data_IF_454496901672
#
_entry.id   IF_454496901672
#
_cell.length_a   1.000
_cell.length_b   1.000
_cell.length_c   1.000
_cell.angle_alpha   90.00
_cell.angle_beta   90.00
_cell.angle_gamma   90.00
#
_symmetry.space_group_name_H-M   'P 1'
#
loop_
_entity.id
_entity.type
_entity.pdbx_description
1 polymer ?
#
# COMPACT_ATOMS: atom_id res chain seq x y z
N UNK A 1 24.14 -39.54 20.55
CA UNK A 1 22.96 -38.99 19.86
C UNK A 1 22.15 -38.57 20.53
N UNK A 2 21.87 -39.02 21.41
CA UNK A 2 20.72 -38.22 22.69
C UNK A 2 20.77 -36.48 22.79
N UNK A 3 21.82 -36.24 22.56
CA UNK A 3 22.43 -34.44 23.13
C UNK A 3 22.20 -34.13 21.21
N UNK A 4 22.61 -34.37 19.87
CA UNK A 4 22.07 -34.01 19.12
C UNK A 4 20.82 -34.32 18.91
N UNK A 5 19.30 -35.09 19.22
CA UNK A 5 18.52 -34.76 19.33
C UNK A 5 17.85 -33.89 20.64
N UNK A 6 18.59 -33.24 21.34
CA UNK A 6 17.92 -32.55 22.12
C UNK A 6 18.30 -30.72 21.61
N UNK A 7 19.75 -30.35 20.38
CA UNK A 7 20.07 -29.85 20.07
C UNK A 7 19.51 -29.40 18.69
N UNK A 8 18.86 -30.56 18.21
CA UNK A 8 17.79 -30.40 16.91
C UNK A 8 16.93 -30.08 17.55
N UNK A 9 16.44 -30.64 18.26
CA UNK A 9 14.78 -30.31 18.65
C UNK A 9 14.40 -28.83 19.29
N UNK A 10 15.73 -28.42 19.96
CA UNK A 10 15.59 -26.81 20.23
C UNK A 10 15.94 -26.47 19.20
N UNK A 11 16.63 -26.21 17.92
CA UNK A 11 16.68 -25.63 16.92
C UNK A 11 15.50 -25.51 16.32
N UNK A 12 14.96 -26.85 16.15
CA UNK A 12 13.63 -27.12 15.25
C UNK A 12 12.27 -25.73 15.92
N UNK A 13 12.31 -25.85 17.13
CA UNK A 13 11.41 -24.86 18.30
C UNK A 13 11.79 -23.28 18.03
N UNK A 14 12.89 -23.20 18.04
CA UNK A 14 13.44 -21.69 17.40
C UNK A 14 13.31 -21.27 15.90
N UNK A 15 13.10 -22.69 15.64
CA UNK A 15 12.96 -21.96 13.42
C UNK A 15 11.78 -21.61 13.50
N UNK A 16 10.57 -22.88 14.02
CA UNK A 16 9.25 -22.28 13.84
C UNK A 16 8.75 -20.75 14.54
N UNK A 17 9.33 -20.37 15.65
CA UNK A 17 9.22 -19.19 16.27
C UNK A 17 9.91 -18.30 15.72
N UNK A 18 10.74 -18.34 14.80
CA UNK A 18 11.38 -17.75 13.86
C UNK A 18 10.80 -17.11 12.58
N UNK A 19 10.19 -18.45 12.34
CA UNK A 19 9.05 -17.98 10.64
C UNK A 19 7.77 -17.35 11.51
N UNK A 20 7.04 -17.80 12.45
CA UNK A 20 5.97 -17.36 12.77
C UNK A 20 6.26 -15.75 12.92
N UNK A 21 7.30 -15.52 13.81
CA UNK A 21 8.07 -14.38 14.23
C UNK A 21 7.52 -13.32 12.87
N UNK A 22 8.30 -13.91 11.98
CA UNK A 22 8.09 -13.20 10.63
C UNK A 22 7.20 -13.21 9.69
N UNK A 23 6.29 -14.23 10.19
CA UNK A 23 5.06 -14.22 9.49
C UNK A 23 4.21 -12.87 9.66
N UNK A 24 4.67 -12.22 10.95
CA UNK A 24 3.69 -11.34 11.73
C UNK A 24 4.21 -10.23 11.01
N UNK A 25 5.87 -9.82 11.29
CA UNK A 25 6.54 -8.16 11.36
C UNK A 25 6.80 -8.00 9.64
N UNK A 26 7.00 -9.47 8.82
CA UNK A 26 8.33 -9.16 7.41
C UNK A 26 9.24 -8.50 7.43
N UNK A 27 10.26 -8.39 9.27
CA UNK A 27 11.36 -7.96 8.82
C UNK A 27 12.55 -9.36 8.15
N UNK A 28 13.03 -8.91 7.13
CA UNK A 28 13.65 -9.47 6.36
C UNK A 28 14.89 -9.92 7.63
N UNK A 29 15.39 -9.66 8.64
CA UNK A 29 16.69 -10.07 9.73
C UNK A 29 15.93 -11.38 10.22
N UNK A 30 14.60 -11.27 10.38
CA UNK A 30 14.49 -12.70 11.19
C UNK A 30 13.79 -13.53 9.90
N UNK A 31 13.51 -13.54 8.84
CA UNK A 31 13.78 -14.51 8.10
C UNK A 31 15.34 -15.32 7.39
N UNK A 32 16.24 -14.27 7.58
CA UNK A 32 17.45 -14.81 7.52
C UNK A 32 18.08 -15.52 8.32
N UNK A 33 17.55 -15.07 9.94
CA UNK A 33 17.72 -16.28 10.56
C UNK A 33 17.10 -17.19 11.10
N UNK A 34 16.01 -17.24 10.37
CA UNK A 34 15.05 -18.66 10.22
C UNK A 34 15.69 -19.43 8.67
N UNK A 35 16.08 -18.93 8.05
CA UNK A 35 17.08 -19.70 6.95
C UNK A 35 18.17 -20.27 7.59
N UNK A 36 19.28 -19.82 8.34
CA UNK A 36 20.24 -19.93 9.10
C UNK A 36 20.03 -20.90 10.11
N UNK A 37 18.90 -20.79 11.22
CA UNK A 37 18.56 -22.40 12.19
C UNK A 37 18.23 -23.22 11.20
N UNK A 38 17.51 -23.52 10.02
CA UNK A 38 17.61 -24.66 9.26
C UNK A 38 18.90 -25.06 8.36
N UNK A 39 19.56 -24.09 8.02
CA UNK A 39 21.24 -24.34 7.87
C UNK A 39 22.22 -25.27 8.68
N UNK A 40 21.66 -24.75 10.35
CA UNK A 40 22.63 -25.16 11.32
C UNK A 40 21.54 -26.51 12.20
N UNK A 41 20.44 -26.60 11.78
CA UNK A 41 19.66 -28.34 12.20
C UNK A 41 19.96 -29.44 11.16
N UNK A 42 21.02 -28.88 9.74
CA UNK A 42 21.21 -29.53 8.66
C UNK A 42 22.33 -29.97 9.22
N UNK A 43 23.19 -29.01 9.61
CA UNK A 43 25.03 -29.26 10.29
C UNK A 43 25.12 -30.19 11.45
N UNK A 44 24.00 -29.81 12.35
CA UNK A 44 23.87 -30.83 13.81
C UNK A 44 23.92 -32.30 13.47
N UNK A 45 22.75 -32.36 12.39
CA UNK A 45 22.43 -34.02 11.65
C UNK A 45 23.60 -34.40 10.80
N UNK A 46 23.89 -33.51 10.31
CA UNK A 46 24.68 -34.31 8.83
C UNK A 46 26.11 -34.30 9.38
N UNK A 47 26.70 -34.04 10.70
CA UNK A 47 28.05 -33.90 11.02
C UNK A 47 28.20 -35.40 11.89
N UNK A 48 29.36 -36.28 11.67
CA UNK A 48 30.01 -37.13 12.61
C UNK A 48 29.41 -36.76 14.52
N UNK A 49 29.01 -37.98 15.20
CA UNK A 49 29.36 -37.76 16.42
C UNK A 49 30.17 -38.57 17.05
N UNK A 50 30.32 -38.77 18.14
CA UNK A 50 31.31 -39.21 19.08
C UNK A 50 31.54 -41.10 18.73
N UNK A 51 30.99 -41.54 18.46
CA UNK A 51 30.50 -42.69 17.66
C UNK A 51 30.66 -42.96 16.27
N UNK A 52 31.18 -41.90 15.34
CA UNK A 52 31.35 -41.57 14.22
C UNK A 52 29.64 -41.75 13.13
N UNK A 53 28.72 -41.88 14.01
CA UNK A 53 27.42 -42.13 13.40
C UNK A 53 26.99 -40.34 13.64
N UNK A 54 25.81 -40.31 12.54
CA UNK A 54 25.48 -39.28 11.93
C UNK A 54 24.00 -39.32 12.35
N UNK A 55 23.40 -38.13 12.92
CA UNK A 55 21.52 -38.57 13.46
C UNK A 55 20.79 -38.45 12.11
N UNK A 56 21.09 -37.80 10.89
CA UNK A 56 20.40 -37.93 9.60
C UNK A 56 20.07 -39.40 9.20
N UNK A 57 21.11 -40.22 9.61
CA UNK A 57 21.06 -41.61 8.80
C UNK A 57 20.25 -42.51 9.28
N UNK A 58 19.76 -42.34 10.74
CA UNK A 58 18.30 -42.76 11.18
C UNK A 58 16.94 -41.95 10.84
N UNK A 59 17.34 -40.29 10.21
CA UNK A 59 15.98 -40.24 9.70
C UNK A 59 15.90 -40.82 7.82
N UNK A 60 16.84 -40.84 7.78
CA UNK A 60 16.91 -41.46 5.97
C UNK A 60 18.48 -42.42 5.75
N UNK A 61 17.49 -43.21 5.02
CA UNK A 61 18.73 -44.18 4.90
C UNK A 61 19.93 -43.62 3.59
N UNK A 62 21.14 -44.05 3.88
CA UNK A 62 22.00 -43.48 2.76
C UNK A 62 21.83 -44.13 1.44
N UNK A 63 22.18 -43.24 0.69
CA UNK A 63 22.43 -43.96 -0.95
C UNK A 63 23.65 -44.75 -0.71
N UNK A 64 23.14 -46.10 -1.28
CA UNK A 64 25.25 -47.10 -1.40
C UNK A 64 25.54 -46.28 -2.53
N UNK A 65 25.45 -45.56 -3.55
CA UNK A 65 26.30 -45.40 -4.75
C UNK A 65 25.79 -43.47 -4.29
N UNK A 66 26.75 -42.27 -4.07
CA UNK A 66 26.63 -41.02 -4.32
C UNK A 66 26.05 -40.33 -5.93
N UNK A 67 24.75 -39.91 -5.95
CA UNK A 67 24.54 -39.13 -6.81
C UNK A 67 25.25 -38.25 -7.54
N UNK A 68 26.04 -37.72 -7.18
CA UNK A 68 25.96 -36.31 -7.14
C UNK A 68 27.43 -35.79 -7.10
N UNK A 69 28.24 -36.74 -6.18
CA UNK A 69 30.06 -36.40 -6.43
C UNK A 69 30.68 -38.13 -6.57
N UNK A 70 31.63 -38.28 -6.75
CA UNK A 70 32.52 -39.53 -6.44
C UNK A 70 33.29 -39.90 -4.57
N UNK A 71 32.24 -39.08 -4.02
CA UNK A 71 32.32 -39.06 -2.80
C UNK A 71 31.34 -39.64 -1.72
N UNK A 72 31.83 -39.99 -0.68
CA UNK A 72 30.18 -40.93 -0.14
C UNK A 72 29.23 -40.21 0.93
N UNK A 73 27.81 -40.65 0.12
CA UNK A 73 26.90 -39.66 -0.10
C UNK A 73 26.95 -38.76 1.51
N UNK A 74 27.12 -39.64 2.57
CA UNK A 74 26.83 -38.59 4.07
C UNK A 74 27.95 -37.78 4.24
N UNK A 75 29.26 -38.07 3.56
CA UNK A 75 29.68 -36.68 3.13
C UNK A 75 29.74 -35.45 2.50
N UNK A 76 29.15 -35.76 2.03
CA UNK A 76 28.34 -34.89 0.82
C UNK A 76 27.41 -34.19 1.51
N UNK A 77 26.53 -34.94 2.18
CA UNK A 77 25.71 -34.27 2.92
C UNK A 77 26.41 -33.32 3.96
N UNK A 78 27.50 -33.57 4.78
CA UNK A 78 28.00 -32.65 6.23
C UNK A 78 28.59 -31.68 4.96
N UNK A 79 28.95 -31.70 4.14
CA UNK A 79 29.70 -30.67 3.94
C UNK A 79 28.50 -29.54 3.21
N UNK A 80 27.85 -30.06 2.25
CA UNK A 80 26.83 -29.01 1.93
C UNK A 80 25.82 -28.15 2.89
N UNK A 81 25.99 -29.17 4.50
CA UNK A 81 25.21 -28.48 5.66
C UNK A 81 26.07 -27.80 5.92
N UNK A 82 27.23 -27.93 6.38
CA UNK A 82 28.66 -27.12 6.80
C UNK A 82 28.88 -26.51 6.19
N UNK A 83 28.79 -26.40 5.18
CA UNK A 83 29.27 -24.35 3.59
C UNK A 83 27.99 -23.64 4.26
N UNK A 84 27.06 -24.29 4.06
CA UNK A 84 25.00 -23.65 3.94
C UNK A 84 25.24 -22.91 5.36
N UNK A 85 25.66 -23.25 6.44
CA UNK A 85 25.87 -22.84 7.67
C UNK A 85 26.30 -21.70 7.70
N UNK A 86 27.53 -21.65 7.28
CA UNK A 86 28.59 -21.07 7.47
C UNK A 86 28.58 -19.85 6.70
N UNK A 87 28.26 -19.56 5.30
CA UNK A 87 27.65 -19.07 4.36
C UNK A 87 26.14 -18.03 5.16
N UNK A 88 25.30 -18.94 5.05
CA UNK A 88 24.00 -18.25 5.62
C UNK A 88 23.95 -17.35 7.32
N UNK A 89 24.99 -17.95 7.92
CA UNK A 89 25.50 -17.43 8.99
C UNK A 89 26.04 -15.45 8.48
N UNK A 90 26.82 -15.46 8.23
CA UNK A 90 27.02 -14.22 7.20
C UNK A 90 26.22 -13.45 6.56
N UNK A 91 24.92 -14.48 6.08
CA UNK A 91 24.18 -13.62 5.42
C UNK A 91 23.23 -13.21 6.21
N UNK A 92 22.64 -13.90 7.61
CA UNK A 92 21.92 -13.11 8.90
C UNK A 92 23.27 -12.02 9.17
N UNK A 93 24.21 -12.04 9.48
CA UNK A 93 24.47 -11.17 10.44
C UNK A 93 24.83 -9.72 9.44
N UNK A 94 25.26 -9.64 8.32
CA UNK A 94 25.32 -8.44 7.64
C UNK A 94 24.57 -7.99 7.39
N UNK A 95 23.07 -8.74 7.73
CA UNK A 95 21.52 -8.03 7.66
C UNK A 95 21.06 -7.21 8.73
N UNK A 96 21.50 -8.17 9.71
CA UNK A 96 21.21 -7.63 11.24
C UNK A 96 21.46 -6.65 11.57
N UNK A 97 22.83 -5.96 11.15
CA UNK A 97 23.75 -4.58 11.30
C UNK A 97 23.30 -3.73 10.28
N UNK A 98 22.29 -4.18 9.13
CA UNK A 98 21.94 -2.95 8.19
C UNK A 98 23.60 -2.85 7.57
N UNK A 99 24.54 -3.86 7.24
CA UNK A 99 26.12 -3.67 6.69
C UNK A 99 25.86 -3.04 5.22
N UNK A 100 25.13 -3.21 4.16
CA UNK A 100 24.30 -2.88 3.00
C UNK A 100 24.46 -1.20 2.85
N UNK A 101 23.42 -0.91 4.25
CA UNK A 101 23.16 0.79 3.87
C UNK A 101 24.06 1.83 4.40
N UNK A 102 25.10 1.29 5.58
CA UNK A 102 25.80 1.72 6.31
C UNK A 102 27.24 1.55 5.88
N UNK A 103 27.89 0.57 5.15
CA UNK A 103 29.15 0.54 4.91
C UNK A 103 29.01 -0.52 3.49
N UNK A 104 28.73 -0.13 1.81
CA UNK A 104 28.46 -0.80 1.51
C UNK A 104 29.80 -1.48 0.89
N UNK A 105 31.02 -1.00 1.14
CA UNK A 105 32.27 -1.10 0.62
C UNK A 105 32.41 -2.66 1.18
N UNK A 106 32.55 -2.65 2.80
CA UNK A 106 32.12 -3.98 3.76
C UNK A 106 31.09 -4.69 3.42
N UNK A 107 29.98 -4.61 2.96
CA UNK A 107 28.54 -5.51 2.52
C UNK A 107 29.91 -6.45 1.30
N UNK A 108 30.57 -5.24 0.19
CA UNK A 108 31.05 -6.19 -0.88
C UNK A 108 31.99 -7.38 -1.00
N UNK A 109 32.89 -6.92 0.40
CA UNK A 109 33.91 -8.08 1.09
C UNK A 109 33.10 -8.71 1.20
N UNK A 110 32.17 -9.09 1.74
CA UNK A 110 30.89 -10.10 1.94
C UNK A 110 30.89 -11.13 1.08
N UNK A 111 29.92 -10.20 -0.34
CA UNK A 111 29.83 -10.84 -1.00
C UNK A 111 30.70 -11.61 -1.48
N UNK A 112 32.12 -11.36 -1.98
CA UNK A 112 33.35 -11.86 -2.22
C UNK A 112 33.60 -13.01 -1.57
N UNK A 113 33.54 -13.02 0.38
CA UNK A 113 33.61 -14.09 0.76
C UNK A 113 32.53 -15.17 0.44
N UNK A 114 31.33 -15.01 0.23
CA UNK A 114 30.19 -16.07 -0.31
C UNK A 114 30.63 -16.79 -1.42
N UNK A 115 30.68 -15.35 -2.72
CA UNK A 115 31.73 -16.46 -4.02
C UNK A 115 32.19 -17.34 -3.95
N UNK A 116 33.65 -16.85 -3.05
CA UNK A 116 35.03 -17.73 -2.27
C UNK A 116 34.52 -19.23 -2.09
N UNK A 117 33.72 -19.09 -0.76
CA UNK A 117 33.41 -20.18 -0.05
C UNK A 117 32.27 -21.15 -1.05
N UNK A 118 31.93 -20.53 -1.98
CA UNK A 118 30.80 -21.67 -2.50
C UNK A 118 31.62 -21.75 -4.02
N UNK A 119 32.57 -21.43 -4.40
CA UNK A 119 33.33 -21.92 -5.35
C UNK A 119 34.54 -22.45 -4.56
N UNK A 120 35.27 -22.71 -3.48
CA UNK A 120 35.93 -23.41 -3.21
C UNK A 120 34.92 -25.03 -2.66
N UNK A 121 33.50 -24.42 -2.33
CA UNK A 121 32.96 -25.94 -2.35
C UNK A 121 32.96 -27.28 -3.67
N UNK A 122 32.84 -25.90 -4.59
CA UNK A 122 32.12 -26.95 -5.79
C UNK A 122 33.58 -27.65 -6.46
N UNK A 123 34.62 -26.81 -6.19
CA UNK A 123 36.37 -26.92 -6.66
C UNK A 123 36.93 -27.77 -5.90
N UNK A 124 36.43 -28.32 -4.34
CA UNK A 124 37.03 -29.13 -3.75
C UNK A 124 36.01 -30.44 -3.97
N UNK A 125 35.14 -30.71 -4.50
CA UNK A 125 33.94 -31.61 -4.63
C UNK A 125 33.81 -32.32 -5.71
N UNK A 126 34.25 -31.38 -7.03
CA UNK A 126 34.22 -31.65 -8.62
C UNK A 126 35.69 -32.20 -9.21
N UNK A 127 36.82 -31.80 -8.53
CA UNK A 127 38.02 -31.83 -8.85
C UNK A 127 38.46 -32.81 -7.80
N UNK A 128 39.40 -34.02 -8.57
CA UNK A 128 40.26 -34.54 -7.57
C UNK A 128 41.80 -33.86 -7.53
N UNK A 129 41.72 -33.39 -6.75
CA UNK A 129 43.11 -31.83 -6.21
C UNK A 129 44.19 -32.72 -6.01
N UNK A 130 45.18 -33.62 -6.32
CA UNK A 130 46.30 -34.16 -5.62
C UNK A 130 47.34 -32.53 -5.51
N UNK A 131 46.85 -31.88 -4.49
CA UNK A 131 47.37 -30.73 -3.33
C UNK A 131 47.54 -31.02 -2.02
N UNK A 132 48.63 -30.72 -1.36
CA UNK A 132 48.27 -30.73 -0.23
C UNK A 132 46.63 -29.77 0.30
N UNK A 133 45.95 -30.93 1.49
CA UNK A 133 45.17 -30.68 2.03
C UNK A 133 44.84 -29.16 2.47
N UNK A 134 46.56 -28.37 3.48
CA UNK A 134 46.35 -27.30 3.69
C UNK A 134 46.08 -26.19 2.67
N UNK A 135 46.87 -26.09 1.27
CA UNK A 135 46.71 -24.94 0.77
C UNK A 135 45.44 -24.54 0.21
N UNK A 136 44.33 -26.23 0.46
CA UNK A 136 43.24 -25.91 0.25
C UNK A 136 42.04 -25.56 1.37
N UNK A 137 42.66 -25.71 2.37
CA UNK A 137 41.80 -25.75 3.66
C UNK A 137 42.33 -24.07 4.30
N UNK A 138 43.52 -24.05 4.45
CA UNK A 138 44.16 -23.12 5.42
C UNK A 138 43.35 -21.23 4.44
N UNK A 139 43.22 -21.15 3.11
CA UNK A 139 42.67 -20.06 2.61
C UNK A 139 41.38 -19.42 2.87
N UNK A 140 40.40 -21.40 2.96
CA UNK A 140 39.18 -20.71 3.52
C UNK A 140 38.55 -20.63 5.17
N UNK A 141 39.95 -21.33 6.29
CA UNK A 141 40.27 -21.00 7.56
C UNK A 141 40.53 -19.30 7.69
N UNK A 142 41.43 -18.84 6.74
CA UNK A 142 42.06 -17.22 6.91
C UNK A 142 40.41 -16.18 6.78
N UNK A 143 40.32 -16.76 4.92
CA UNK A 143 39.10 -16.23 4.79
C UNK A 143 37.89 -16.25 5.62
N UNK A 144 37.41 -16.90 6.02
CA UNK A 144 36.38 -17.05 7.66
C UNK A 144 36.12 -16.73 8.96
N UNK A 145 37.70 -16.42 9.08
CA UNK A 145 37.95 -15.66 10.51
C UNK A 145 38.08 -13.90 10.06
N UNK A 146 38.87 -13.65 8.94
CA UNK A 146 38.75 -12.36 8.59
C UNK A 146 37.35 -11.58 8.54
N UNK A 147 36.67 -12.43 7.81
CA UNK A 147 34.66 -12.12 7.63
C UNK A 147 33.76 -11.96 8.56
N UNK A 148 34.06 -12.82 9.76
CA UNK A 148 33.44 -12.68 10.91
C UNK A 148 33.94 -11.79 12.14
N UNK A 149 35.45 -11.17 11.95
CA UNK A 149 36.00 -10.30 12.42
C UNK A 149 35.97 -9.02 11.79
N UNK A 150 35.50 -9.19 10.63
CA UNK A 150 34.63 -7.90 9.62
C UNK A 150 33.50 -7.24 10.34
N UNK A 151 32.72 -8.37 10.29
CA UNK A 151 31.22 -8.72 10.93
C UNK A 151 31.31 -7.44 11.91
N UNK A 152 31.81 -8.57 13.13
CA UNK A 152 32.29 -8.02 14.74
C UNK A 152 32.54 -6.57 14.41
N UNK A 153 33.58 -6.10 13.69
CA UNK A 153 33.86 -4.51 14.15
C UNK A 153 32.85 -3.95 13.49
N UNK A 154 32.09 -4.20 12.50
CA UNK A 154 31.21 -3.11 11.75
C UNK A 154 29.97 -3.53 12.88
N UNK A 155 29.44 -4.24 13.78
CA UNK A 155 28.85 -4.41 14.65
C UNK A 155 29.27 -3.52 15.96
N UNK A 156 30.07 -3.40 16.27
CA UNK A 156 31.40 -2.57 17.30
C UNK A 156 30.61 -0.93 17.00
N UNK A 157 31.43 -0.60 15.41
CA UNK A 157 30.92 0.70 14.74
C UNK A 157 29.54 0.68 14.90
N UNK A 158 28.86 0.17 14.62
CA UNK A 158 27.08 0.26 14.36
C UNK A 158 26.62 0.78 15.61
N UNK A 159 27.08 -0.25 16.89
CA UNK A 159 26.70 0.22 18.32
C UNK A 159 27.29 1.68 18.81
N UNK A 160 28.08 1.81 18.34
CA UNK A 160 28.69 3.57 18.51
C UNK A 160 27.83 4.40 18.42
N UNK A 161 27.74 4.06 16.66
CA UNK A 161 26.67 5.01 15.59
C UNK A 161 25.35 5.17 16.26
N UNK A 162 25.22 4.33 17.52
CA UNK A 162 23.80 4.53 18.16
C UNK A 162 22.43 3.22 17.78
N UNK A 163 23.23 2.46 16.86
CA UNK A 163 22.30 0.70 17.27
C UNK A 163 22.64 0.34 18.43
N UNK A 164 21.40 0.36 19.94
CA UNK A 164 21.92 -0.09 20.40
C UNK A 164 21.45 -1.88 20.11
N UNK A 165 20.67 -2.37 19.55
CA UNK A 165 20.40 -3.80 19.30
C UNK A 165 21.87 -4.58 18.91
N UNK A 166 22.82 -3.53 18.58
CA UNK A 166 23.93 -4.10 18.08
C UNK A 166 25.14 -4.36 19.30
N UNK A 167 24.89 -3.73 20.33
CA UNK A 167 25.27 -3.98 21.39
C UNK A 167 24.90 -5.58 21.83
N UNK A 168 23.76 -6.22 21.50
CA UNK A 168 23.69 -7.43 22.18
C UNK A 168 23.74 -8.67 20.93
N UNK A 169 23.54 -8.27 19.83
CA UNK A 169 24.15 -8.88 18.45
C UNK A 169 25.90 -9.27 19.39
N UNK A 170 26.44 -7.94 19.08
CA UNK A 170 27.84 -8.38 19.48
C UNK A 170 28.22 -9.19 20.66
N UNK A 171 27.58 -9.49 22.22
CA UNK A 171 27.72 -10.43 22.91
C UNK A 171 27.39 -12.23 22.78
N UNK A 172 26.04 -11.40 21.55
CA UNK A 172 25.53 -13.05 21.12
C UNK A 172 26.48 -13.44 20.03
N UNK A 173 27.28 -13.14 19.02
CA UNK A 173 28.08 -13.50 17.78
C UNK A 173 29.53 -13.84 18.82
N UNK A 174 30.16 -13.51 20.17
CA UNK A 174 30.72 -13.66 20.82
C UNK A 174 31.13 -15.67 20.94
N UNK A 175 30.33 -16.12 21.78
CA UNK A 175 30.32 -17.55 21.99
C UNK A 175 30.33 -18.12 20.38
N UNK A 176 29.59 -17.68 19.33
CA UNK A 176 30.00 -18.00 18.17
C UNK A 176 31.64 -18.33 17.30
N UNK A 177 32.19 -17.21 17.33
CA UNK A 177 33.20 -16.62 17.17
C UNK A 177 34.26 -17.73 17.68
N UNK A 178 34.00 -17.58 19.06
CA UNK A 178 34.81 -18.31 20.00
C UNK A 178 34.73 -19.95 19.95
N UNK A 179 33.77 -20.36 19.73
CA UNK A 179 33.55 -22.24 19.36
C UNK A 179 33.72 -22.25 17.87
N UNK A 180 34.07 -21.24 16.67
CA UNK A 180 34.07 -21.59 15.39
C UNK A 180 35.68 -21.09 15.01
N UNK A 181 36.45 -20.42 16.23
CA UNK A 181 37.56 -20.46 16.07
C UNK A 181 38.27 -22.42 16.91
N UNK A 182 37.41 -22.62 17.78
CA UNK A 182 38.07 -23.98 18.28
C UNK A 182 37.93 -25.02 17.13
N UNK A 183 36.70 -24.49 16.36
CA UNK A 183 36.40 -25.60 15.61
C UNK A 183 37.35 -26.27 14.16
N UNK A 184 38.32 -24.07 13.46
CA UNK A 184 38.75 -24.14 12.57
C UNK A 184 40.31 -24.38 13.12
N UNK A 185 40.70 -24.50 14.38
CA UNK A 185 41.51 -24.79 15.12
C UNK A 185 41.91 -26.22 15.13
N UNK A 186 40.44 -26.98 15.35
CA UNK A 186 40.93 -28.51 15.65
C UNK A 186 41.45 -29.08 13.97
N UNK A 187 40.73 -28.05 12.62
CA UNK A 187 40.87 -28.66 11.26
C UNK A 187 42.07 -28.45 11.12
N UNK A 188 43.12 -27.68 11.88
CA UNK A 188 44.31 -27.83 11.96
C UNK A 188 45.08 -28.12 12.40
N UNK A 189 44.38 -29.58 13.38
CA UNK A 189 45.26 -30.67 14.24
C UNK A 189 45.41 -29.83 15.95
N UNK A 190 45.30 -28.66 15.65
CA UNK A 190 45.82 -27.93 17.61
C UNK A 190 44.21 -28.25 18.31
N UNK A 191 44.63 -28.80 19.36
CA UNK A 191 43.92 -29.30 20.48
C UNK A 191 43.23 -28.21 21.05
N UNK A 192 41.63 -28.48 21.46
CA UNK A 192 40.94 -27.36 21.87
C UNK A 192 41.17 -27.36 23.25
N UNK A 193 40.86 -26.13 24.04
CA UNK A 193 41.29 -25.90 25.23
C UNK A 193 40.35 -26.88 26.33
N UNK A 194 39.27 -27.15 25.67
CA UNK A 194 38.67 -28.71 26.55
C UNK A 194 39.68 -30.18 26.98
N UNK A 195 40.68 -30.23 25.99
CA UNK A 195 41.97 -31.47 26.10
C UNK A 195 42.05 -31.53 27.32
N UNK A 196 42.32 -30.14 27.91
CA UNK A 196 42.93 -30.08 29.41
C UNK A 196 42.23 -30.46 30.31
N UNK A 197 40.96 -30.28 30.33
CA UNK A 197 40.51 -30.89 31.50
C UNK A 197 40.83 -31.73 31.68
N UNK A 198 40.67 -31.95 33.62
CA UNK A 198 40.61 -33.60 33.93
C UNK A 198 39.62 -34.19 33.15
N UNK A 199 40.33 -35.19 33.22
CA UNK A 199 39.21 -36.90 32.65
C UNK A 199 38.00 -37.10 33.26
N UNK A 200 36.80 -36.79 32.88
CA UNK A 200 35.94 -36.63 33.56
C UNK A 200 34.57 -36.38 31.93
N UNK A 201 33.29 -36.96 31.87
CA UNK A 201 32.74 -37.39 30.96
C UNK A 201 32.19 -35.74 30.38
N UNK A 202 32.84 -34.78 30.82
CA UNK A 202 32.70 -33.41 30.17
C UNK A 202 33.69 -32.79 29.55
N UNK A 203 35.22 -33.14 30.03
CA UNK A 203 36.14 -33.86 29.17
C UNK A 203 35.91 -34.23 27.91
N UNK A 204 35.15 -35.34 27.86
CA UNK A 204 35.30 -36.88 26.85
C UNK A 204 34.26 -35.97 26.10
N UNK A 205 33.49 -35.53 26.64
CA UNK A 205 32.53 -34.62 25.17
C UNK A 205 32.14 -33.33 24.86
N UNK A 206 33.15 -32.44 25.46
CA UNK A 206 33.63 -31.00 24.95
C UNK A 206 34.91 -31.17 24.33
N UNK A 207 35.89 -32.37 23.97
CA UNK A 207 37.21 -32.78 23.74
C UNK A 207 36.82 -32.82 22.00
N UNK A 208 35.95 -33.28 21.77
CA UNK A 208 34.94 -33.79 20.76
C UNK A 208 34.57 -32.41 19.28
N UNK A 209 35.43 -32.20 18.27
CA UNK A 209 35.31 -30.98 17.52
C UNK A 209 33.77 -30.56 17.36
N UNK A 210 33.05 -31.65 16.32
CA UNK A 210 31.47 -31.98 16.08
C UNK A 210 30.54 -31.38 17.07
N UNK A 211 31.09 -31.79 17.95
CA UNK A 211 30.01 -31.50 19.19
C UNK A 211 30.22 -30.04 19.83
N UNK A 212 31.27 -30.14 20.28
CA UNK A 212 31.49 -28.30 20.35
C UNK A 212 31.23 -27.51 19.56
N UNK A 213 31.57 -27.86 18.00
CA UNK A 213 30.33 -26.75 17.67
C UNK A 213 28.61 -26.65 17.82
N UNK A 214 28.33 -27.94 17.72
CA UNK A 214 27.12 -28.11 17.61
C UNK A 214 26.72 -27.40 18.79
N UNK A 215 27.30 -27.13 20.14
CA UNK A 215 27.20 -26.10 21.57
C UNK A 215 26.93 -24.86 21.30
N UNK A 216 27.75 -24.49 20.68
CA UNK A 216 28.18 -23.13 20.19
C UNK A 216 27.36 -22.58 19.21
N UNK A 217 26.64 -23.48 18.55
CA UNK A 217 25.61 -23.11 17.48
C UNK A 217 24.43 -23.05 18.39
N UNK A 218 23.68 -24.28 19.31
CA UNK A 218 22.72 -23.66 20.09
C UNK A 218 23.09 -22.82 21.00
N UNK A 219 23.70 -22.44 21.57
CA UNK A 219 23.98 -21.34 22.48
C UNK A 219 23.93 -20.08 21.47
N UNK A 220 24.82 -20.11 20.56
CA UNK A 220 24.53 -18.35 19.74
C UNK A 220 23.07 -18.45 19.30
N UNK A 221 21.95 -19.54 18.63
CA UNK A 221 21.02 -19.59 18.37
C UNK A 221 19.59 -19.11 19.47
N UNK A 222 20.13 -19.53 20.55
CA UNK A 222 19.13 -19.22 21.99
C UNK A 222 19.27 -17.58 22.28
N UNK A 223 20.55 -17.52 22.07
CA UNK A 223 21.32 -15.63 22.42
C UNK A 223 20.61 -15.03 21.53
N UNK A 224 20.78 -15.05 20.20
CA UNK A 224 20.32 -14.58 18.80
C UNK A 224 18.28 -14.28 18.62
N UNK A 225 18.30 -15.24 18.99
CA UNK A 225 16.63 -15.68 18.89
C UNK A 225 15.89 -14.70 20.17
N UNK A 226 16.90 -14.46 21.58
CA UNK A 226 16.38 -13.46 22.24
C UNK A 226 16.39 -12.02 21.95
N UNK A 227 17.62 -12.31 21.09
CA UNK A 227 17.80 -10.61 20.26
C UNK A 227 16.80 -10.54 19.67
N UNK A 228 16.12 -11.10 19.06
CA UNK A 228 15.05 -11.06 17.45
C UNK A 228 14.29 -10.75 17.94
N UNK A 229 13.73 -11.80 19.30
CA UNK A 229 11.94 -11.18 20.14
C UNK A 229 12.15 -9.85 20.50
N UNK A 230 13.66 -9.04 21.00
CA UNK A 230 13.70 -7.76 21.21
C UNK A 230 13.32 -6.66 20.71
N UNK A 231 13.92 -7.03 18.87
CA UNK A 231 14.23 -6.36 18.03
C UNK A 231 12.25 -6.42 17.31
N UNK A 232 11.87 -7.30 17.32
CA UNK A 232 10.60 -7.93 17.19
C UNK A 232 9.62 -6.86 17.63
N UNK A 233 9.75 -6.80 19.00
CA UNK A 233 9.09 -5.88 19.53
C UNK A 233 8.89 -4.21 19.94
N UNK A 234 10.54 -3.70 19.60
CA UNK A 234 10.95 -2.57 19.50
C UNK A 234 10.23 -2.25 17.98
N UNK A 235 10.37 -2.71 17.37
CA UNK A 235 9.88 -2.35 15.70
C UNK A 235 8.25 -2.61 15.76
N UNK A 236 7.50 -3.47 16.35
CA UNK A 236 6.18 -3.35 16.54
C UNK A 236 5.66 -2.33 17.41
N UNK A 237 6.32 -2.18 18.39
CA UNK A 237 6.06 -0.71 19.39
C UNK A 237 6.35 0.66 17.97
N UNK A 238 7.25 1.07 17.71
CA UNK A 238 7.39 1.80 16.56
C UNK A 238 6.19 1.79 15.09
N UNK A 239 6.16 0.67 15.14
CA UNK A 239 4.67 0.46 13.97
C UNK A 239 3.71 0.80 14.64
N UNK A 240 3.26 0.54 15.65
CA UNK A 240 1.90 0.94 16.19
C UNK A 240 1.30 2.43 16.85
N UNK A 241 2.92 3.09 17.07
CA UNK A 241 3.10 4.52 17.49
C UNK A 241 2.35 5.39 15.95
N UNK A 242 3.48 4.81 14.95
CA UNK A 242 3.04 5.59 13.69
C UNK A 242 1.81 5.54 13.06
N UNK A 243 1.14 4.31 13.27
CA UNK A 243 -0.40 4.03 12.84
C UNK A 243 -0.91 4.59 13.99
N UNK A 244 -0.91 4.95 15.34
CA UNK A 244 -1.25 6.38 16.19
C UNK A 244 -1.38 7.43 15.56
N UNK A 245 -0.11 7.60 15.06
CA UNK A 245 -0.16 8.81 14.45
C UNK A 245 -1.02 9.58 13.30
N UNK A 246 -0.58 8.26 12.25
CA UNK A 246 -2.28 8.51 11.29
C UNK A 246 -3.23 8.41 11.58
N UNK A 247 -3.80 8.08 12.53
CA UNK A 247 -5.43 7.36 13.06
C UNK A 247 -5.47 9.19 13.36
N UNK A 248 -4.67 9.60 14.15
CA UNK A 248 -5.18 10.97 15.05
C UNK A 248 -5.07 11.91 13.55
N UNK A 249 -3.88 12.18 12.39
CA UNK A 249 -4.15 12.74 11.26
C UNK A 249 -5.28 13.15 10.46
N UNK A 250 -5.50 11.59 10.73
CA UNK A 250 -6.96 11.57 9.57
C UNK A 250 -8.12 11.98 10.25
N UNK A 251 -8.06 11.54 11.50
CA UNK A 251 -9.31 12.01 12.41
C UNK A 251 -9.19 13.99 12.66
N UNK A 252 -8.31 14.33 12.30
CA UNK A 252 -8.36 15.76 12.40
C UNK A 252 -8.56 16.06 10.89
N UNK A 253 -8.19 15.34 9.70
CA UNK A 253 -8.70 15.84 8.25
C UNK A 253 -10.10 15.49 8.26
N UNK A 254 -10.60 14.64 8.87
CA UNK A 254 -12.22 14.37 8.88
C UNK A 254 -12.84 15.46 9.48
N UNK A 255 -12.45 15.89 10.31
CA UNK A 255 -13.00 17.33 11.56
C UNK A 255 -13.52 18.29 10.38
N UNK A 256 -11.60 18.38 9.84
CA UNK A 256 -12.09 19.90 9.16
C UNK A 256 -12.64 19.86 7.60
N UNK A 257 -12.72 18.29 6.89
CA UNK A 257 -13.87 17.57 6.19
C UNK A 257 -14.91 18.16 6.52
N UNK A 258 -15.47 17.80 7.11
CA UNK A 258 -17.08 17.45 7.73
C UNK A 258 -17.30 19.02 7.73
N UNK A 259 -16.66 19.93 8.71
CA UNK A 259 -16.39 21.29 8.69
C UNK A 259 -16.66 21.85 7.41
N UNK A 260 -16.29 22.17 6.48
CA UNK A 260 -15.70 22.74 5.27
C UNK A 260 -17.29 21.96 4.17
N UNK A 261 -17.35 20.74 4.52
CA UNK A 261 -18.62 20.15 3.38
C UNK A 261 -20.03 21.26 4.06
N UNK A 262 -20.12 21.34 5.75
CA UNK A 262 -21.16 22.16 6.11
C UNK A 262 -20.69 23.35 5.70
N UNK A 263 -19.81 24.19 5.50
CA UNK A 263 -19.56 25.78 4.96
C UNK A 263 -20.03 25.44 3.71
N UNK A 264 -19.61 24.49 2.87
CA UNK A 264 -20.22 25.05 1.29
C UNK A 264 -21.44 24.32 0.94
N UNK A 265 -21.82 23.39 1.84
CA UNK A 265 -23.54 22.91 1.98
C UNK A 265 -24.47 23.71 1.94
N UNK A 266 -23.97 24.97 3.46
CA UNK A 266 -24.75 26.33 3.61
C UNK A 266 -24.71 27.17 2.44
N UNK A 267 -23.67 27.62 2.05
CA UNK A 267 -23.47 28.86 0.60
C UNK A 267 -24.02 28.31 -0.43
N UNK A 268 -24.02 26.87 -0.82
CA UNK A 268 -24.98 26.73 -1.97
C UNK A 268 -26.61 26.87 -1.87
N UNK A 269 -27.05 26.33 -0.34
CA UNK A 269 -28.31 26.59 0.47
C UNK A 269 -28.76 28.08 -0.26
N UNK A 270 -27.76 28.90 0.44
CA UNK A 270 -27.61 30.44 0.30
C UNK A 270 -27.70 31.03 -1.07
N UNK A 271 -27.37 30.39 -2.04
CA UNK A 271 -27.11 30.52 -3.84
C UNK A 271 -28.30 30.26 -3.96
N UNK A 272 -28.85 28.78 -3.80
CA UNK A 272 -29.78 28.13 -4.41
C UNK A 272 -31.09 28.75 -3.98
N UNK A 273 -31.44 29.63 -2.72
CA UNK A 273 -32.14 30.06 -2.24
C UNK A 273 -32.46 31.27 -3.06
N UNK A 274 -31.59 32.36 -3.22
CA UNK A 274 -31.43 33.32 -3.87
C UNK A 274 -31.38 33.15 -5.42
N UNK A 275 -31.20 32.39 -5.60
CA UNK A 275 -31.46 32.06 -7.36
C UNK A 275 -32.99 32.11 -7.34
N UNK A 276 -33.59 31.07 -6.66
CA UNK A 276 -35.05 30.94 -6.80
C UNK A 276 -35.58 32.44 -6.26
N UNK A 277 -35.45 33.03 -5.53
CA UNK A 277 -35.96 34.12 -5.39
C UNK A 277 -35.42 35.45 -6.05
N UNK A 278 -34.60 35.48 -7.05
CA UNK A 278 -34.14 36.49 -8.11
C UNK A 278 -35.46 36.00 -9.13
N UNK A 279 -35.36 34.07 -9.51
CA UNK A 279 -36.44 33.85 -10.53
C UNK A 279 -37.88 33.78 -10.07
N UNK A 280 -38.48 34.24 -8.97
CA UNK A 280 -39.55 34.89 -8.87
C UNK A 280 -39.97 36.02 -9.22
N UNK A 281 -38.87 37.36 -8.85
CA UNK A 281 -39.14 38.16 -9.22
C UNK A 281 -38.88 38.66 -10.93
N UNK A 282 -37.87 37.96 -11.16
CA UNK A 282 -37.87 38.00 -12.79
C UNK A 282 -39.41 37.57 -13.70
N UNK A 283 -40.26 36.45 -13.15
CA UNK A 283 -40.98 36.08 -13.37
C UNK A 283 -42.20 36.74 -13.42
N UNK A 284 -42.28 37.64 -12.78
CA UNK A 284 -43.25 39.25 -13.10
C UNK A 284 -43.05 39.91 -13.99
N UNK A 285 -41.83 39.70 -15.23
CA UNK A 285 -41.39 40.68 -15.63
C UNK A 285 -41.74 40.12 -17.39
N UNK A 286 -41.50 38.92 -17.05
CA UNK A 286 -41.15 38.12 -18.21
C UNK A 286 -42.00 36.86 -18.78
N UNK A 287 -43.29 36.78 -19.83
CA UNK A 287 -43.74 36.11 -19.91
C UNK A 287 -43.46 34.42 -19.57
N UNK A 288 -44.96 33.92 -18.80
CA UNK A 288 -44.83 32.82 -18.54
C UNK A 288 -44.05 31.47 -19.61
N UNK A 289 -44.39 31.73 -20.53
CA UNK A 289 -44.02 31.22 -22.04
C UNK A 289 -41.97 30.61 -21.71
N UNK A 290 -41.80 32.47 -21.98
CA UNK A 290 -40.38 32.72 -21.51
C UNK A 290 -39.57 31.80 -20.57
N UNK A 291 -40.38 32.52 -19.26
CA UNK A 291 -39.84 31.87 -17.64
C UNK A 291 -39.75 30.57 -17.67
N UNK A 292 -40.66 29.75 -17.97
CA UNK A 292 -40.46 27.90 -18.24
C UNK A 292 -40.13 27.81 -18.42
N UNK A 293 -39.61 28.16 -19.90
CA UNK A 293 -38.42 27.56 -21.08
C UNK A 293 -37.04 28.02 -20.97
N UNK A 294 -37.09 29.16 -20.47
CA UNK A 294 -35.05 29.61 -19.36
C UNK A 294 -34.86 28.79 -18.60
N UNK A 295 -36.18 28.27 -17.58
CA UNK A 295 -35.99 26.87 -16.42
C UNK A 295 -35.82 26.05 -16.84
N UNK A 296 -36.28 25.63 -18.07
CA UNK A 296 -35.90 24.21 -18.69
C UNK A 296 -34.96 23.99 -19.17
N UNK A 297 -33.78 24.86 -19.46
CA UNK A 297 -32.78 24.71 -20.03
C UNK A 297 -33.04 25.24 -21.58
N UNK A 298 -34.12 25.10 -22.03
CA UNK A 298 -34.62 25.23 -23.62
C UNK A 298 -34.84 26.46 -24.51
N UNK A 299 -34.05 27.54 -23.62
CA UNK A 299 -34.22 28.89 -24.47
C UNK A 299 -32.56 28.69 -24.69
N UNK A 300 -32.28 28.73 -26.28
CA UNK A 300 -31.29 29.25 -26.96
C UNK A 300 -31.27 30.96 -26.71
N UNK A 301 -29.71 31.19 -25.92
CA UNK A 301 -30.21 32.34 -25.80
C UNK A 301 -28.98 33.53 -27.31
N UNK A 302 -29.45 32.89 -28.13
CA UNK A 302 -28.74 33.77 -29.23
C UNK A 302 -30.17 34.22 -30.08
N UNK A 303 -30.07 35.61 -30.17
CA UNK A 303 -30.56 36.18 -30.74
C UNK A 303 -30.28 36.10 -32.29
N UNK A 304 -30.92 35.13 -32.60
CA UNK A 304 -30.69 35.35 -34.22
C UNK A 304 -32.12 35.37 -35.02
N UNK A 305 -31.81 36.79 -35.99
CA UNK A 305 -32.70 37.27 -36.70
C UNK A 305 -33.43 35.89 -37.64
N UNK A 306 -34.63 35.16 -37.49
CA UNK A 306 -35.19 34.37 -38.64
C UNK A 306 -36.30 35.10 -39.37
N UNK A 307 -36.75 34.89 -40.24
CA UNK A 307 -38.12 35.06 -41.71
C UNK A 307 -38.57 34.00 -41.26
N UNK A 308 -39.96 34.09 -40.53
CA UNK A 308 -41.01 33.15 -40.37
C UNK A 308 -42.70 34.30 -40.88
N UNK A 309 -43.08 33.23 -41.04
CA UNK A 309 -44.83 33.86 -41.73
C UNK A 309 -45.45 33.74 -40.20
N UNK A 310 -46.01 34.74 -40.03
CA UNK A 310 -46.93 34.60 -38.67
C UNK A 310 -47.93 35.08 -39.32
N UNK A 311 -49.22 34.60 -38.28
CA UNK A 311 -50.57 35.12 -38.56
C UNK A 311 -50.80 36.07 -36.75
N UNK A 312 -50.99 37.16 -36.51
CA UNK A 312 -50.72 38.05 -36.04
C UNK A 312 -52.00 38.32 -35.92
N UNK A 313 -52.62 38.79 -34.32
CA UNK A 313 -53.91 39.05 -33.72
C UNK A 313 -53.31 40.40 -32.87
N UNK A 314 -54.33 41.14 -32.86
CA UNK A 314 -54.39 42.55 -32.34
C UNK A 314 -56.11 42.81 -31.60
N UNK A 315 -56.34 43.18 -30.28
CA UNK A 315 -57.05 43.19 -29.57
C UNK A 315 -56.93 44.36 -28.36
N UNK A 316 -58.02 45.22 -28.65
CA UNK A 316 -58.01 46.30 -28.54
C UNK A 316 -59.68 46.70 -27.61
N UNK A 317 -59.26 47.36 -26.02
CA UNK A 317 -60.46 47.16 -25.55
C UNK A 317 -61.39 48.34 -26.54
N UNK A 318 -62.89 47.99 -26.60
CA UNK A 318 -63.68 49.08 -26.97
C UNK A 318 -64.06 50.33 -26.19
N UNK A 319 -64.02 51.65 -26.33
CA UNK A 319 -64.27 52.52 -25.57
C UNK A 319 -63.30 53.13 -24.62
N UNK A 320 -61.94 52.39 -24.88
CA UNK A 320 -61.10 52.47 -23.39
C UNK A 320 -60.97 54.13 -23.04
N UNK A 321 -60.34 54.67 -24.01
CA UNK A 321 -60.02 56.22 -24.10
C UNK A 321 -61.28 56.94 -23.08
N UNK A 322 -62.35 56.74 -22.86
CA UNK A 322 -63.45 57.61 -22.70
C UNK A 322 -63.82 56.99 -20.89
N UNK A 323 -63.30 55.64 -21.20
CA UNK A 323 -63.30 54.58 -19.41
C UNK A 323 -62.32 55.04 -18.85
N UNK A 324 -60.45 55.44 -19.55
CA UNK A 324 -59.85 55.41 -18.71
C UNK A 324 -59.52 57.02 -17.96
N UNK A 325 -60.48 58.27 -18.90
CA UNK A 325 -60.35 59.64 -18.64
C UNK A 325 -61.23 59.50 -17.33
N UNK A 326 -62.10 58.84 -17.14
CA UNK A 326 -62.55 58.61 -15.54
C UNK A 326 -62.46 57.34 -14.47
N UNK A 327 -61.34 57.01 -14.81
CA UNK A 327 -60.34 55.98 -13.58
C UNK A 327 -59.46 56.58 -13.09
N UNK A 328 -59.24 56.19 -11.73
CA UNK A 328 -57.77 56.81 -10.96
C UNK A 328 -57.07 55.62 -11.40
N UNK A 329 -55.71 56.04 -11.70
CA UNK A 329 -54.40 55.40 -11.76
C UNK A 329 -54.60 53.80 -11.64
N UNK A 330 -54.54 54.05 -10.19
CA UNK A 330 -54.71 52.45 -9.82
C UNK A 330 -55.44 51.33 -10.06
N UNK A 331 -57.03 51.94 -10.02
CA UNK A 331 -57.98 51.36 -10.91
C UNK A 331 -57.82 50.73 -12.42
N UNK A 332 -57.42 51.79 -12.75
CA UNK A 332 -56.82 51.65 -14.38
C UNK A 332 -55.97 50.34 -14.57
N UNK A 333 -54.78 50.45 -14.01
CA UNK A 333 -53.75 49.36 -14.01
C UNK A 333 -54.70 48.59 -13.28
N UNK A 334 -55.37 47.86 -12.61
CA UNK A 334 -56.02 46.92 -12.13
C UNK A 334 -56.96 46.52 -12.88
N UNK A 335 -57.54 46.96 -13.63
CA UNK A 335 -58.66 46.82 -14.59
C UNK A 335 -58.06 46.30 -16.31
N UNK A 336 -56.90 46.45 -16.50
CA UNK A 336 -55.78 46.58 -17.37
C UNK A 336 -55.38 45.27 -17.12
N UNK A 337 -54.80 44.80 -16.04
CA UNK A 337 -54.20 43.69 -15.22
C UNK A 337 -54.80 42.65 -15.65
N UNK A 338 -56.47 42.88 -15.05
CA UNK A 338 -57.41 41.38 -15.09
C UNK A 338 -57.96 41.57 -16.74
N UNK A 339 -57.59 42.68 -17.33
CA UNK A 339 -58.15 41.91 -19.01
C UNK A 339 -57.00 40.95 -19.61
N UNK A 340 -55.53 41.53 -19.05
CA UNK A 340 -54.50 40.99 -19.73
C UNK A 340 -54.86 39.86 -19.50
N UNK A 341 -54.69 39.33 -18.24
CA UNK A 341 -55.03 38.36 -17.60
C UNK A 341 -55.48 37.39 -18.43
N UNK A 342 -56.65 37.27 -18.52
CA UNK A 342 -57.88 36.62 -18.86
C UNK A 342 -57.50 36.46 -20.04
N UNK A 343 -57.64 37.45 -21.01
CA UNK A 343 -56.62 37.80 -22.74
C UNK A 343 -55.02 36.90 -22.80
N UNK A 344 -54.82 36.39 -22.00
CA UNK A 344 -53.26 35.90 -22.12
C UNK A 344 -53.78 34.32 -21.70
N UNK A 345 -54.63 34.10 -20.66
CA UNK A 345 -55.76 32.67 -20.48
C UNK A 345 -55.97 31.89 -22.08
N UNK A 346 -56.50 33.25 -22.59
CA UNK A 346 -57.10 32.57 -23.73
C UNK A 346 -56.68 32.57 -25.11
N UNK A 347 -55.40 33.48 -25.03
CA UNK A 347 -54.13 33.32 -26.44
C UNK A 347 -53.53 31.66 -25.93
N UNK A 348 -52.89 31.59 -24.92
CA UNK A 348 -52.11 30.32 -24.77
C UNK A 348 -53.17 29.41 -24.47
N UNK A 349 -53.96 29.35 -24.67
CA UNK A 349 -54.77 27.80 -24.38
C UNK A 349 -55.53 27.52 -25.99
N UNK A 350 -54.88 28.44 -26.75
CA UNK A 350 -55.20 28.07 -28.32
C UNK A 350 -53.60 28.19 -29.33
N UNK A 351 -52.71 28.34 -28.08
CA UNK A 351 -51.11 28.11 -28.69
C UNK A 351 -51.06 29.30 -29.41
N UNK A 352 -50.78 30.27 -29.16
CA UNK A 352 -50.93 31.86 -29.25
C UNK A 352 -49.75 32.30 -28.55
N UNK A 353 -48.76 32.33 -29.05
CA UNK A 353 -47.68 33.13 -28.61
C UNK A 353 -47.81 34.83 -28.19
N UNK A 354 -47.03 35.45 -27.10
CA UNK A 354 -47.72 36.92 -26.91
C UNK A 354 -46.59 37.49 -27.30
N UNK A 355 -46.30 38.73 -27.82
CA UNK A 355 -45.49 39.24 -28.50
C UNK A 355 -45.14 40.67 -27.47
N UNK A 356 -46.41 41.41 -27.09
CA UNK A 356 -46.64 42.30 -26.07
C UNK A 356 -47.96 43.32 -25.69
N UNK A 357 -47.97 43.61 -24.49
CA UNK A 357 -49.14 44.80 -24.64
C UNK A 357 -48.86 46.22 -25.26
N UNK A 358 -49.34 46.86 -25.67
CA UNK A 358 -49.24 48.13 -25.94
C UNK A 358 -50.41 49.28 -25.92
N UNK A 359 -50.76 49.37 -24.55
CA UNK A 359 -51.68 50.28 -24.43
C UNK A 359 -52.84 49.18 -23.85
N UNK A 360 -54.21 49.83 -24.43
CA UNK A 360 -55.13 49.23 -23.83
C UNK A 360 -55.34 47.53 -25.45
N UNK A 361 -54.41 47.62 -25.68
CA UNK A 361 -54.09 46.65 -27.09
C UNK A 361 -52.69 45.53 -26.79
N UNK A 362 -53.35 44.41 -27.09
CA UNK A 362 -53.11 43.02 -27.55
C UNK A 362 -52.84 42.53 -28.34
N UNK A 363 -51.01 42.21 -28.54
CA UNK A 363 -50.62 41.24 -30.00
C UNK A 363 -49.90 40.39 -29.47
N UNK A 364 -50.43 39.15 -30.24
CA UNK A 364 -50.28 38.11 -29.96
C UNK A 364 -50.25 37.38 -31.69
N UNK A 365 -49.41 36.22 -31.75
CA UNK A 365 -49.19 36.03 -33.09
C UNK A 365 -49.13 34.18 -32.84
N UNK A 366 -49.19 33.39 -33.79
CA UNK A 366 -49.33 32.47 -34.55
C UNK A 366 -48.20 31.86 -35.06
N UNK A 367 -47.49 30.74 -35.19
CA UNK A 367 -46.65 30.11 -36.17
C UNK A 367 -45.36 30.07 -35.42
N UNK A 368 -44.72 30.79 -34.13
CA UNK A 368 -43.37 30.77 -33.92
C UNK A 368 -43.36 30.77 -32.05
N UNK A 369 -42.96 29.96 -31.43
CA UNK A 369 -41.73 28.91 -31.68
C UNK A 369 -42.36 27.79 -32.48
N UNK A 370 -43.48 27.41 -32.71
CA UNK A 370 -43.97 26.25 -33.33
C UNK A 370 -44.84 26.49 -34.52
N UNK A 371 -45.47 25.81 -35.53
CA UNK A 371 -46.65 26.31 -36.51
C UNK A 371 -47.24 25.02 -36.92
N UNK A 372 -48.34 24.65 -37.04
CA UNK A 372 -49.34 23.75 -37.45
C UNK A 372 -49.18 23.78 -39.01
N UNK A 373 -49.04 24.83 -40.03
CA UNK A 373 -48.56 25.45 -41.19
C UNK A 373 -49.78 26.46 -41.39
N UNK A 374 -49.67 27.67 -42.58
CA UNK A 374 -50.22 29.35 -42.32
C UNK A 374 -51.41 28.85 -42.31
N UNK A 375 -52.54 27.76 -42.76
CA UNK A 375 -53.83 27.50 -43.03
C UNK A 375 -54.08 27.60 -41.31
N UNK A 376 -53.49 26.77 -40.31
CA UNK A 376 -54.12 26.00 -39.69
C UNK A 376 -54.08 26.96 -38.49
N UNK A 377 -52.45 27.75 -38.75
CA UNK A 377 -52.24 29.20 -37.62
C UNK A 377 -53.56 30.10 -37.57
N UNK A 378 -53.95 30.50 -39.09
CA UNK A 378 -54.89 31.26 -39.23
C UNK A 378 -56.36 30.99 -38.31
N UNK A 379 -56.25 29.51 -38.88
CA UNK A 379 -57.56 28.75 -37.96
C UNK A 379 -57.73 29.05 -36.69
N UNK A 380 -56.39 28.73 -35.86
CA UNK A 380 -56.80 28.87 -34.68
C UNK A 380 -56.69 30.52 -34.13
N UNK A 381 -56.19 31.15 -34.95
CA UNK A 381 -56.27 32.78 -34.73
C UNK A 381 -57.40 33.33 -34.81
N UNK A 382 -58.38 32.43 -35.53
CA UNK A 382 -59.98 33.07 -35.50
C UNK A 382 -60.75 32.46 -34.90
N UNK A 383 -60.51 31.00 -33.92
CA UNK A 383 -61.21 30.38 -33.33
C UNK A 383 -60.69 30.99 -31.64
N UNK A 384 -59.96 31.41 -31.62
CA UNK A 384 -59.42 32.28 -30.21
C UNK A 384 -60.19 33.86 -30.50
N UNK A 385 -59.94 34.66 -31.40
CA UNK A 385 -60.53 35.29 -31.77
C UNK A 385 -62.37 35.37 -31.00
N UNK A 386 -62.89 34.52 -31.46
CA UNK A 386 -64.39 34.25 -31.29
C UNK A 386 -65.03 33.81 -29.72
N UNK A 387 -63.49 33.18 -29.23
CA UNK A 387 -63.83 33.19 -27.33
C UNK A 387 -63.42 34.66 -27.05
N UNK A 388 -62.76 35.47 -27.52
CA UNK A 388 -62.35 36.68 -26.68
C UNK A 388 -63.85 37.17 -27.01
N UNK A 389 -64.21 37.14 -28.41
CA UNK A 389 -65.60 38.45 -28.82
C UNK A 389 -66.84 37.95 -27.99
N UNK A 390 -66.49 36.44 -27.30
CA UNK A 390 -67.90 36.06 -26.58
C UNK A 390 -67.59 36.49 -24.92
N UNK A 391 -66.71 36.40 -24.77
CA UNK A 391 -66.33 36.88 -23.15
C UNK A 391 -66.26 38.23 -22.45
N UNK A 392 -65.64 39.13 -23.97
CA UNK A 392 -65.39 40.42 -23.10
C UNK A 392 -65.89 41.76 -24.54
N UNK A 393 -66.96 41.29 -25.30
CA UNK A 393 -68.20 41.63 -26.20
C UNK A 393 -69.24 42.42 -25.47
#
# INVERSE_FOLDING_TARGET
>A
MWLEGIIFGSLIALAIFSFYSYSQIKDRTTLYYGLWLITAMGAVIGQGTHDGTRLFEFIMRPFDENPFFDTAFPSTVAAIVGYSQAMMFVVFARQFINLKQYYPFAFQLTNLYLIWYATHFIVFRLFDIEVDLRLIWYPLIISTLLVLLLIYYYAFMRYKSGMVLAKIFIIGMLPYLVFRIFGLLGLLGIQQPFAYLPDSGIEFFLNHNTITQAVGLLVQAIIMSLVLAKRTKFLQDELNENIQKQVDEAERQKVVLEETVLERTSELREKSTMMEWISHQLAKYIPPQIHEALFAGKVDTEITTRRRKLTVFFSDIKNFTATSENMQPEDLTKYLNEYFSEMTKIAVKHGATIDKYIGDSMMVFFGDPGTRGEKEDARTCIEMALVDANKNG
#
